data_IF_108486036482
#
_entry.id   IF_108486036482
#
_cell.length_a   1.000
_cell.length_b   1.000
_cell.length_c   1.000
_cell.angle_alpha   90.00
_cell.angle_beta   90.00
_cell.angle_gamma   90.00
#
_symmetry.space_group_name_H-M   'P 1'
#
loop_
_entity.id
_entity.type
_entity.pdbx_description
1 polymer ?
#
# COMPACT_ATOMS: atom_id res chain seq x y z
N UNK A 1 28.40 32.85 -22.84
CA UNK A 1 28.23 32.19 -21.31
C UNK A 1 26.82 32.02 -21.07
N UNK A 2 26.37 30.16 -21.35
CA UNK A 2 25.26 29.90 -21.19
C UNK A 2 24.68 29.58 -19.48
N UNK A 3 23.65 30.01 -19.10
CA UNK A 3 22.80 29.70 -18.10
C UNK A 3 21.75 29.08 -18.59
N UNK A 4 22.25 28.41 -17.47
CA UNK A 4 21.34 26.91 -17.21
C UNK A 4 19.57 26.78 -17.39
N UNK A 5 19.60 25.85 -18.48
CA UNK A 5 17.66 25.58 -18.14
C UNK A 5 17.74 24.87 -16.96
N UNK A 6 16.68 25.47 -16.00
CA UNK A 6 16.07 25.09 -15.06
C UNK A 6 14.91 24.24 -15.60
N UNK A 7 15.32 23.06 -14.92
CA UNK A 7 14.46 21.72 -15.53
C UNK A 7 13.18 22.11 -14.42
N UNK A 8 12.38 22.08 -15.45
CA UNK A 8 10.59 22.65 -14.85
C UNK A 8 10.55 21.00 -14.31
N UNK A 9 10.03 20.47 -13.21
CA UNK A 9 9.58 19.21 -13.03
C UNK A 9 7.84 19.31 -13.39
N UNK A 10 7.63 18.67 -14.55
CA UNK A 10 6.37 18.73 -15.13
C UNK A 10 5.41 18.11 -14.01
N UNK A 11 4.31 18.56 -13.61
CA UNK A 11 3.54 17.57 -12.73
C UNK A 11 3.22 16.84 -13.60
N UNK A 12 3.49 15.66 -12.35
CA UNK A 12 2.93 14.20 -13.02
C UNK A 12 1.23 14.49 -12.79
N UNK A 13 0.63 14.59 -14.19
CA UNK A 13 -0.75 14.41 -14.47
C UNK A 13 -1.19 13.68 -13.80
N UNK A 14 -1.85 14.40 -12.83
CA UNK A 14 -3.27 12.94 -11.94
C UNK A 14 -3.90 13.21 -13.16
N UNK A 15 -4.09 11.48 -13.30
CA UNK A 15 -5.48 10.87 -14.13
C UNK A 15 -6.37 10.09 -13.06
N UNK A 16 -7.66 10.94 -13.42
CA UNK A 16 -8.74 11.09 -12.62
C UNK A 16 -9.74 10.13 -13.22
N UNK A 17 -10.11 8.76 -12.86
CA UNK A 17 -11.64 8.48 -13.25
C UNK A 17 -12.67 8.46 -12.54
N UNK A 18 -13.53 9.07 -12.91
CA UNK A 18 -15.18 9.23 -12.29
C UNK A 18 -16.27 8.15 -12.59
N UNK A 19 -16.59 7.12 -11.80
CA UNK A 19 -17.45 6.36 -12.71
C UNK A 19 -18.93 6.56 -11.53
N UNK A 20 -20.11 6.74 -12.12
CA UNK A 20 -21.11 7.27 -11.48
C UNK A 20 -22.46 5.96 -12.01
N UNK A 21 -21.65 5.47 -12.95
CA UNK A 21 -22.75 4.38 -13.60
C UNK A 21 -22.28 2.78 -12.89
N UNK A 22 -23.52 1.88 -12.88
CA UNK A 22 -23.33 0.66 -12.75
C UNK A 22 -22.49 -0.19 -13.95
N UNK A 23 -21.58 -0.80 -13.10
CA UNK A 23 -20.51 -1.37 -14.10
C UNK A 23 -20.13 -2.83 -13.52
N UNK A 24 -19.85 -3.87 -14.25
CA UNK A 24 -19.36 -5.08 -13.86
C UNK A 24 -18.25 -5.76 -14.51
N UNK A 25 -17.25 -6.14 -13.89
CA UNK A 25 -16.56 -6.82 -14.69
C UNK A 25 -14.83 -6.78 -14.29
N UNK A 26 -13.82 -6.79 -15.02
CA UNK A 26 -12.17 -6.63 -13.92
C UNK A 26 -11.65 -5.43 -14.90
N UNK A 27 -11.80 -3.91 -13.85
CA UNK A 27 -10.79 -3.52 -14.08
C UNK A 27 -9.41 -3.40 -13.73
N UNK A 28 -7.82 -2.97 -14.59
CA UNK A 28 -6.59 -2.86 -14.32
C UNK A 28 -5.70 -2.02 -15.20
N UNK A 29 -5.62 -1.40 -13.84
CA UNK A 29 -4.27 0.12 -14.27
C UNK A 29 -2.91 -0.37 -14.13
N UNK A 30 -2.23 -0.02 -15.59
CA UNK A 30 -1.01 -0.55 -15.10
C UNK A 30 -0.13 1.16 -15.14
N UNK A 31 -0.57 2.13 -15.71
CA UNK A 31 0.33 3.39 -14.25
C UNK A 31 -0.79 3.79 -13.07
N UNK A 32 -0.56 4.22 -12.25
CA UNK A 32 -0.90 5.27 -11.31
C UNK A 32 -2.27 6.19 -11.63
N UNK A 33 -3.38 5.88 -11.26
CA UNK A 33 -4.87 6.40 -11.77
C UNK A 33 -4.97 6.55 -10.42
N UNK A 34 -5.77 7.81 -10.43
CA UNK A 34 -7.11 8.19 -9.09
C UNK A 34 -8.05 7.43 -10.15
N UNK A 35 -9.21 6.52 -8.90
CA UNK A 35 -10.11 6.17 -9.47
C UNK A 35 -11.34 6.51 -8.28
N UNK A 36 -12.28 7.32 -8.79
CA UNK A 36 -13.94 7.41 -7.84
C UNK A 36 -14.45 6.77 -7.99
N UNK A 37 -15.18 6.12 -7.52
CA UNK A 37 -16.67 5.34 -7.68
C UNK A 37 -18.02 5.62 -7.19
N UNK A 38 -18.88 6.37 -7.63
CA UNK A 38 -20.21 6.99 -6.87
C UNK A 38 -21.40 5.63 -7.33
N UNK A 39 -20.72 4.95 -8.46
CA UNK A 39 -22.12 4.04 -8.70
C UNK A 39 -21.88 3.03 -8.65
N UNK A 40 -22.51 2.10 -8.87
CA UNK A 40 -22.51 0.29 -9.05
C UNK A 40 -20.84 -0.49 -9.33
N UNK A 41 -20.47 -1.05 -8.56
CA UNK A 41 -19.13 -2.06 -9.16
C UNK A 41 -19.15 -3.50 -8.75
N UNK A 42 -19.60 -4.10 -9.54
CA UNK A 42 -18.99 -6.31 -9.49
C UNK A 42 -18.08 -6.16 -10.04
N UNK A 43 -17.28 -7.07 -9.88
CA UNK A 43 -16.22 -7.99 -9.87
C UNK A 43 -14.35 -7.35 -9.44
N UNK A 44 -13.70 -7.24 -10.27
CA UNK A 44 -12.82 -6.83 -9.67
C UNK A 44 -11.95 -5.59 -10.63
N UNK A 45 -10.74 -5.10 -9.01
CA UNK A 45 -10.36 -3.89 -9.53
C UNK A 45 -8.77 -3.98 -9.07
N UNK A 46 -8.08 -3.70 -10.12
CA UNK A 46 -6.71 -3.60 -9.63
C UNK A 46 -6.22 -1.71 -10.03
N UNK A 47 -5.77 -1.33 -9.08
CA UNK A 47 -5.17 0.23 -9.30
C UNK A 47 -3.82 0.21 -8.04
N UNK A 48 -2.89 1.21 -9.44
CA UNK A 48 -1.67 1.44 -8.60
C UNK A 48 -1.96 2.61 -8.19
N UNK A 49 -3.33 3.09 -7.83
CA UNK A 49 -2.89 4.29 -7.45
C UNK A 49 -4.27 4.64 -6.34
N UNK A 50 -4.97 5.75 -5.88
CA UNK A 50 -5.64 6.08 -5.07
C UNK A 50 -6.84 5.27 -5.85
N UNK A 51 -8.22 5.06 -4.31
CA UNK A 51 -9.25 4.39 -4.99
C UNK A 51 -10.11 5.29 -3.52
N UNK A 52 -11.16 6.00 -4.43
CA UNK A 52 -12.09 6.67 -3.64
C UNK A 52 -13.57 5.94 -4.00
N UNK A 53 -14.05 5.01 -3.11
CA UNK A 53 -15.47 4.50 -2.81
C UNK A 53 -16.24 5.69 -2.20
N UNK A 54 -17.54 6.50 -2.76
CA UNK A 54 -18.37 7.68 -2.81
C UNK A 54 -19.43 7.02 -1.73
N UNK A 55 -19.70 7.98 -1.24
CA UNK A 55 -21.60 7.53 -0.07
C UNK A 55 -22.35 6.91 -0.23
N UNK A 56 -22.49 6.72 -1.67
CA UNK A 56 -23.68 6.32 -2.82
C UNK A 56 -23.49 5.15 -3.18
N UNK A 57 -21.94 4.78 -3.20
CA UNK A 57 -21.60 3.88 -4.08
C UNK A 57 -21.79 2.39 -3.69
N UNK A 58 -21.84 1.38 -4.35
CA UNK A 58 -22.35 -0.04 -3.53
C UNK A 58 -21.28 -0.93 -4.87
N UNK A 59 -20.03 -1.39 -4.03
CA UNK A 59 -19.07 -2.35 -4.54
C UNK A 59 -19.21 -3.56 -4.02
N UNK A 60 -19.38 -4.48 -5.10
CA UNK A 60 -19.04 -6.28 -4.77
C UNK A 60 -18.10 -6.58 -5.35
N UNK A 61 -16.91 -6.17 -5.02
CA UNK A 61 -15.75 -6.77 -5.61
C UNK A 61 -14.19 -6.98 -5.14
N UNK A 62 -13.41 -8.05 -5.63
CA UNK A 62 -11.75 -7.95 -4.86
C UNK A 62 -11.23 -7.02 -5.10
N UNK A 63 -10.92 -6.06 -4.38
CA UNK A 63 -10.29 -4.87 -4.82
C UNK A 63 -8.86 -4.60 -4.61
N UNK A 64 -7.78 -3.71 -5.16
CA UNK A 64 -6.51 -3.76 -4.81
C UNK A 64 -5.72 -2.94 -5.33
N UNK A 65 -5.14 -1.82 -4.33
CA UNK A 65 -4.84 -0.24 -4.42
C UNK A 65 -4.34 0.00 -3.99
N UNK A 66 -3.67 1.23 -3.78
CA UNK A 66 -2.60 1.65 -3.09
C UNK A 66 -2.76 2.08 -2.02
N UNK A 67 -4.10 3.29 -2.03
CA UNK A 67 -4.32 4.00 -0.72
C UNK A 67 -5.91 3.99 -0.84
N UNK A 68 -6.88 3.40 -0.24
CA UNK A 68 -8.60 3.00 -0.34
C UNK A 68 -8.97 3.66 0.77
N UNK A 69 -10.21 4.93 0.16
CA UNK A 69 -10.86 5.79 1.35
C UNK A 69 -12.04 5.39 0.49
N UNK A 70 -12.98 4.66 1.87
CA UNK A 70 -14.35 4.29 1.62
C UNK A 70 -15.01 5.06 2.27
N UNK A 71 -16.36 5.60 1.62
CA UNK A 71 -17.35 6.04 2.30
C UNK A 71 -18.79 5.37 2.40
N UNK A 72 -18.59 4.59 1.12
CA UNK A 72 -20.17 3.74 1.08
C UNK A 72 -20.12 2.02 1.10
N UNK A 73 -21.08 1.63 0.22
CA UNK A 73 -21.19 -0.20 0.84
C UNK A 73 -20.01 -0.44 -0.04
N UNK A 74 -19.16 -1.54 0.54
CA UNK A 74 -18.08 -2.22 0.00
C UNK A 74 -18.57 -3.99 0.45
N UNK A 75 -18.70 -4.91 -0.25
CA UNK A 75 -18.89 -6.40 0.04
C UNK A 75 -17.65 -7.27 -1.14
N UNK A 76 -16.49 -7.83 0.34
CA UNK A 76 -15.24 -8.12 -0.78
C UNK A 76 -14.03 -8.26 -0.06
N UNK A 77 -12.94 -8.55 -1.06
CA UNK A 77 -11.73 -8.72 -0.78
C UNK A 77 -11.30 -7.43 -0.61
N UNK A 78 -10.43 -5.88 0.07
CA UNK A 78 -9.99 -5.12 0.09
C UNK A 78 -8.18 -5.22 0.43
N UNK A 79 -7.64 -5.08 -0.35
CA UNK A 79 -5.74 -4.73 -0.30
C UNK A 79 -5.23 -3.28 -0.62
N UNK A 80 -4.65 -3.50 0.16
CA UNK A 80 -4.28 -1.76 0.34
C UNK A 80 -2.49 -1.64 0.89
N UNK A 81 -1.85 -1.37 -0.56
CA UNK A 81 -0.62 -1.45 0.01
C UNK A 81 0.15 -0.20 1.25
N UNK A 82 -0.48 0.49 1.22
CA UNK A 82 -0.05 1.73 1.91
C UNK A 82 -1.25 2.18 3.09
N UNK A 83 -2.73 2.57 2.54
CA UNK A 83 -3.46 2.81 3.79
C UNK A 83 -4.65 2.26 3.28
N UNK A 84 -5.56 1.71 4.53
CA UNK A 84 -7.26 1.76 4.28
C UNK A 84 -7.84 2.91 5.07
N UNK A 85 -8.80 3.94 4.58
CA UNK A 85 -9.14 4.80 5.38
C UNK A 85 -11.10 4.52 5.12
N UNK A 86 -11.83 4.09 6.45
CA UNK A 86 -13.10 4.27 6.34
C UNK A 86 -13.62 5.09 7.02
N UNK A 87 -14.21 6.37 6.63
CA UNK A 87 -15.44 7.61 6.79
C UNK A 87 -16.47 6.75 7.74
N UNK A 88 -17.00 7.90 7.65
CA UNK A 88 -18.17 8.17 8.88
C UNK A 88 -18.89 6.94 8.68
N UNK A 89 -19.80 6.66 7.01
CA UNK A 89 -20.57 5.98 6.21
C UNK A 89 -20.26 5.09 5.83
N UNK A 90 -18.69 4.77 5.90
CA UNK A 90 -18.56 3.26 5.62
C UNK A 90 -18.90 2.09 5.99
N UNK A 91 -19.67 1.12 5.16
CA UNK A 91 -20.13 -0.54 5.23
C UNK A 91 -19.11 -1.57 4.70
N UNK A 92 -18.31 -1.95 5.32
CA UNK A 92 -17.67 -2.99 4.51
C UNK A 92 -18.08 -4.39 5.29
N UNK A 93 -18.03 -5.04 4.09
CA UNK A 93 -18.42 -6.75 4.74
C UNK A 93 -17.25 -7.79 3.95
N UNK A 94 -16.27 -8.32 4.59
CA UNK A 94 -15.55 -8.94 3.97
C UNK A 94 -13.98 -9.46 4.73
N UNK A 95 -13.00 -9.69 4.11
CA UNK A 95 -11.90 -9.25 4.10
C UNK A 95 -10.92 -8.10 3.99
N UNK A 96 -10.26 -7.27 4.54
CA UNK A 96 -9.43 -6.29 4.44
C UNK A 96 -8.38 -6.27 5.10
N UNK A 97 -7.27 -6.34 3.98
CA UNK A 97 -6.09 -6.26 4.31
C UNK A 97 -5.13 -5.28 3.72
N UNK A 98 -4.49 -4.19 4.96
CA UNK A 98 -3.50 -3.13 4.77
C UNK A 98 -3.00 -2.59 6.23
N UNK A 99 -1.93 -2.40 5.59
CA UNK A 99 -0.69 -2.16 6.71
C UNK A 99 -1.08 -1.04 7.50
N UNK A 100 -1.82 0.26 7.15
CA UNK A 100 -2.63 0.85 8.22
C UNK A 100 -4.08 1.19 7.65
N UNK A 101 -4.62 1.04 8.89
CA UNK A 101 -5.94 1.29 8.59
C UNK A 101 -6.91 2.67 9.79
N UNK A 102 -7.51 3.42 9.07
CA UNK A 102 -8.25 4.23 9.82
C UNK A 102 -9.65 3.90 9.78
N UNK A 103 -10.33 4.36 10.79
CA UNK A 103 -11.39 4.05 10.60
C UNK A 103 -11.94 5.33 11.63
N UNK A 104 -13.07 5.74 11.13
CA UNK A 104 -13.55 7.26 11.61
C UNK A 104 -15.19 7.00 12.26
N UNK A 105 -15.86 7.88 13.17
CA UNK A 105 -16.68 7.39 13.65
C UNK A 105 -18.55 7.25 12.94
N UNK A 106 -18.71 6.09 13.34
CA UNK A 106 -20.01 5.66 12.40
C UNK A 106 -19.62 4.54 11.20
N UNK A 107 -18.40 4.19 10.88
CA UNK A 107 -17.59 3.39 9.92
C UNK A 107 -18.14 1.82 10.95
N UNK A 108 -18.51 0.90 10.11
CA UNK A 108 -18.67 -0.51 10.23
C UNK A 108 -18.13 -1.45 9.15
N UNK A 109 -17.17 -2.19 10.19
CA UNK A 109 -16.55 -3.25 9.26
C UNK A 109 -17.14 -4.69 9.94
N UNK A 110 -17.58 -5.78 8.97
CA UNK A 110 -17.96 -6.97 9.61
C UNK A 110 -16.78 -7.90 8.26
N UNK A 111 -16.54 -8.67 9.41
CA UNK A 111 -15.43 -9.90 8.79
C UNK A 111 -14.03 -9.82 9.14
N UNK A 112 -12.81 -10.13 8.37
CA UNK A 112 -11.44 -10.04 8.95
C UNK A 112 -10.77 -9.15 8.75
N UNK A 113 -10.11 -8.40 9.71
CA UNK A 113 -9.04 -7.41 9.15
C UNK A 113 -7.80 -7.99 9.42
N UNK A 114 -6.82 -8.04 8.86
CA UNK A 114 -5.43 -8.24 8.67
C UNK A 114 -4.63 -7.03 8.24
N UNK A 115 -3.73 -6.91 9.61
CA UNK A 115 -2.80 -5.59 9.63
C UNK A 115 -1.41 -6.48 8.51
N UNK A 116 -1.79 -6.24 7.03
CA UNK A 116 -0.47 -6.49 6.19
C UNK A 116 0.68 -5.94 6.31
N UNK A 117 1.35 -5.94 7.33
CA UNK A 117 2.70 -4.75 7.66
C UNK A 117 2.46 -4.21 8.66
N UNK A 118 1.62 -4.52 9.86
CA UNK A 118 2.46 -4.20 11.32
C UNK A 118 4.57 -4.12 10.99
N UNK A 119 4.95 -3.55 9.96
CA UNK A 119 5.73 -2.22 10.10
C UNK A 119 5.06 -1.48 10.41
N UNK A 120 5.83 -0.91 12.46
CA UNK A 120 5.69 0.29 12.39
C UNK A 120 6.30 1.21 12.00
N UNK A 121 5.92 2.12 11.50
CA UNK A 121 6.87 3.48 11.28
C UNK A 121 7.41 3.35 12.47
N UNK A 122 9.24 3.22 12.66
CA UNK A 122 9.95 2.79 13.70
C UNK A 122 10.66 2.24 13.62
N UNK A 123 11.69 2.89 12.63
CA UNK A 123 13.59 2.54 11.91
C UNK A 123 13.66 0.70 12.00
N UNK A 124 13.01 0.05 11.94
CA UNK A 124 13.32 -1.49 12.32
C UNK A 124 12.53 -2.45 11.56
N UNK A 125 13.04 -3.46 10.82
CA UNK A 125 12.01 -4.41 9.84
C UNK A 125 12.83 -5.98 10.22
N UNK A 126 12.15 -6.36 9.96
CA UNK A 126 12.07 -8.26 10.03
C UNK A 126 12.82 -8.60 8.66
N UNK A 127 13.38 -9.87 9.00
CA UNK A 127 14.18 -10.48 7.64
C UNK A 127 13.24 -10.64 6.18
N UNK A 128 12.20 -11.08 6.31
CA UNK A 128 11.14 -11.03 5.12
C UNK A 128 10.91 -9.58 4.44
N UNK A 129 11.04 -8.95 5.49
CA UNK A 129 10.85 -7.40 5.01
C UNK A 129 11.48 -6.88 4.66
N UNK A 130 12.68 -6.52 5.02
CA UNK A 130 13.94 -6.42 4.43
C UNK A 130 14.46 -7.06 3.23
N UNK A 131 13.93 -8.33 3.23
CA UNK A 131 14.59 -9.14 1.87
C UNK A 131 13.30 -8.60 0.38
N UNK A 132 12.00 -8.14 0.79
CA UNK A 132 11.76 -7.61 -0.31
C UNK A 132 11.67 -6.36 -0.55
N UNK A 133 12.77 -5.52 0.59
CA UNK A 133 12.85 -4.21 0.35
C UNK A 133 14.50 -4.32 -0.25
N UNK A 134 15.43 -5.20 -0.12
CA UNK A 134 16.70 -5.23 -1.06
C UNK A 134 16.19 -6.07 -2.26
N UNK A 135 15.27 -6.89 -2.73
CA UNK A 135 14.64 -7.46 -3.67
C UNK A 135 15.38 -8.74 -3.53
N UNK A 136 16.02 -9.35 -2.76
CA UNK A 136 16.83 -10.76 -2.50
C UNK A 136 15.64 -11.90 -1.98
N UNK A 137 15.91 -12.97 -1.96
CA UNK A 137 15.81 -13.88 -0.82
C UNK A 137 15.96 -14.14 0.68
N UNK A 138 14.67 -14.45 1.24
CA UNK A 138 14.62 -13.83 2.71
C UNK A 138 15.94 -14.99 3.59
N UNK A 139 16.62 -16.33 2.40
CA UNK A 139 17.81 -16.72 3.06
C UNK A 139 19.07 -16.05 2.98
N UNK A 140 19.15 -15.58 1.77
CA UNK A 140 20.31 -14.36 1.71
C UNK A 140 20.23 -13.17 2.82
N UNK A 141 18.91 -12.73 3.37
CA UNK A 141 18.60 -11.74 4.54
C UNK A 141 19.20 -12.55 5.78
N UNK A 142 18.94 -13.90 5.89
CA UNK A 142 19.46 -14.13 7.09
C UNK A 142 20.52 -14.43 7.44
N UNK A 143 21.29 -15.09 5.93
CA UNK A 143 23.09 -15.37 5.95
C UNK A 143 23.80 -13.97 6.14
N UNK A 144 23.62 -12.89 5.77
CA UNK A 144 23.87 -12.21 5.51
C UNK A 144 23.84 -11.54 6.95
N UNK A 145 23.03 -11.28 7.57
CA UNK A 145 22.54 -11.40 9.20
C UNK A 145 23.47 -12.10 10.33
N UNK A 146 23.77 -13.36 10.12
CA UNK A 146 24.81 -14.10 10.37
C UNK A 146 26.00 -14.19 10.27
N UNK A 147 26.34 -13.35 8.86
CA UNK A 147 27.69 -13.43 8.83
C UNK A 147 28.17 -12.25 8.90
N UNK A 148 27.58 -11.29 9.70
CA UNK A 148 27.75 -9.62 10.36
C UNK A 148 27.86 -8.53 9.08
N UNK A 149 27.22 -9.18 7.58
CA UNK A 149 27.66 -8.51 6.26
C UNK A 149 26.58 -7.36 6.79
N UNK A 150 25.72 -7.57 6.97
CA UNK A 150 24.25 -6.51 7.40
C UNK A 150 23.92 -6.30 8.75
N UNK A 151 23.71 -5.02 8.70
CA UNK A 151 23.24 -4.32 9.90
C UNK A 151 22.15 -4.74 11.37
N UNK A 152 22.00 -6.08 11.69
CA UNK A 152 21.45 -6.91 12.29
C UNK A 152 21.16 -6.46 13.60
N UNK A 153 20.36 -6.48 14.58
CA UNK A 153 19.93 -6.69 15.80
C UNK A 153 19.02 -7.75 16.11
N UNK A 154 19.34 -8.76 17.02
CA UNK A 154 18.64 -9.33 17.77
C UNK A 154 17.88 -9.74 18.65
N UNK A 155 16.70 -9.21 18.57
CA UNK A 155 15.53 -8.81 19.43
C UNK A 155 14.72 -10.03 19.97
N UNK A 156 14.30 -10.50 21.00
CA UNK A 156 13.29 -11.77 21.60
C UNK A 156 13.73 -12.88 20.09
N UNK A 157 14.66 -13.21 19.56
CA UNK A 157 15.34 -14.35 18.90
C UNK A 157 14.63 -13.99 17.27
N UNK A 158 14.14 -12.93 17.00
CA UNK A 158 14.05 -12.27 15.39
C UNK A 158 14.81 -11.51 15.36
N UNK A 159 15.38 -11.58 14.02
CA UNK A 159 16.36 -10.76 13.51
C UNK A 159 15.27 -9.39 13.05
N UNK A 160 15.97 -8.37 13.31
CA UNK A 160 15.80 -6.87 13.24
C UNK A 160 16.75 -5.91 12.67
N UNK A 161 16.33 -5.48 11.36
CA UNK A 161 17.36 -4.66 10.83
C UNK A 161 16.70 -3.15 10.94
N UNK A 162 18.04 -2.13 11.46
CA UNK A 162 17.23 -0.98 11.07
C UNK A 162 17.24 -0.39 9.81
N UNK A 163 16.47 0.67 9.36
CA UNK A 163 16.15 0.84 8.30
C UNK A 163 17.09 2.10 7.75
N UNK A 164 17.09 2.43 8.53
CA UNK A 164 18.47 4.04 8.98
C UNK A 164 19.88 3.65 8.32
N UNK A 165 20.45 2.66 9.14
CA UNK A 165 21.90 1.62 9.14
C UNK A 165 22.18 1.11 7.45
N UNK A 166 20.45 0.68 7.76
CA UNK A 166 20.13 -0.51 5.85
C UNK A 166 20.79 0.39 4.64
N UNK A 167 19.96 1.70 5.02
CA UNK A 167 20.35 2.60 3.57
C UNK A 167 21.86 3.44 3.86
N UNK A 168 22.38 3.53 4.91
CA UNK A 168 23.47 3.86 5.15
C UNK A 168 24.38 3.00 4.27
N UNK A 169 24.08 1.44 4.83
CA UNK A 169 25.10 0.43 4.34
C UNK A 169 24.66 0.04 2.74
N UNK A 170 24.05 0.45 2.21
CA UNK A 170 23.60 0.36 0.97
C UNK A 170 24.68 1.13 -0.10
N UNK A 171 24.04 2.51 0.78
CA UNK A 171 25.29 3.89 -0.03
C UNK A 171 26.63 3.29 0.47
N UNK A 172 27.06 2.36 0.82
CA UNK A 172 28.79 2.08 0.98
C UNK A 172 28.90 1.35 -0.37
N UNK A 173 28.00 0.25 -0.16
CA UNK A 173 28.11 -0.65 -1.15
C UNK A 173 28.10 -0.33 -2.65
N UNK A 174 27.27 0.56 -2.68
CA UNK A 174 27.09 1.19 -4.13
C UNK A 174 28.63 2.37 -4.71
N UNK A 175 29.13 2.34 -3.55
CA UNK A 175 30.16 3.40 -4.08
C UNK A 175 31.61 2.28 -4.47
N UNK A 176 31.51 0.93 -4.83
CA UNK A 176 32.89 0.09 -5.16
C UNK A 176 32.54 -0.40 -6.38
#
# INVERSE_FOLDING_TARGET
MALGRRKQTEPIAERWLEVDASMTGTLAFKDPVNLQINGQFDGALDTKGNLSIGQKAQVKATIQGEAITISGTVTGSVTATTRVELLSSARVTGKVSSPRVIMHDGAVLQGTLEMIGSRGAGTVMSAEVLARYLEVDLGTVSQWAQAGRLPAQQEGGQWRFDRTKIEEWLAHEKIK
#
